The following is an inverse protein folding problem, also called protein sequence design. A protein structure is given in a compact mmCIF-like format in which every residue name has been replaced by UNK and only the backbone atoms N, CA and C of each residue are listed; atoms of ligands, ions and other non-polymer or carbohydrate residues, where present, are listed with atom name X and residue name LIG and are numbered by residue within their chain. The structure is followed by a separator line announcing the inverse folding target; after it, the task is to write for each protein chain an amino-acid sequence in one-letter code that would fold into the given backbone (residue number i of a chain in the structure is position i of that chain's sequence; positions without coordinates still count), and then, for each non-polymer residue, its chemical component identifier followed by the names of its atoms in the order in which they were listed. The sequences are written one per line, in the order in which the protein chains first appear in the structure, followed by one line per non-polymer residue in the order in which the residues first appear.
data_IF_998899025578
#
_entry.id   IF_998899025578
#
_cell.length_a   1.000
_cell.length_b   1.000
_cell.length_c   1.000
_cell.angle_alpha   90.00
_cell.angle_beta   90.00
_cell.angle_gamma   90.00
#
_symmetry.space_group_name_H-M   'P 1'
#
loop_
_entity.id
_entity.type
_entity.pdbx_description
1 polymer ?
#
# COMPACT_ATOMS: atom_id res chain seq x y z
N UNK A 1 25.55 8.88 -42.24
CA UNK A 1 24.43 9.01 -41.96
C UNK A 1 23.63 7.82 -41.48
N UNK A 2 24.19 6.55 -41.30
CA UNK A 2 23.84 5.03 -40.83
C UNK A 2 23.59 5.30 -39.16
N UNK A 3 24.53 6.07 -38.36
CA UNK A 3 23.88 6.16 -36.68
C UNK A 3 22.95 7.35 -36.84
N UNK A 4 22.83 8.07 -37.58
CA UNK A 4 21.62 9.04 -37.23
C UNK A 4 20.59 8.71 -37.80
N UNK A 5 20.21 7.79 -38.71
CA UNK A 5 18.93 7.49 -38.69
C UNK A 5 18.59 6.33 -37.65
N UNK A 6 19.69 5.31 -37.15
CA UNK A 6 19.72 4.68 -36.36
C UNK A 6 19.36 4.89 -34.85
N UNK A 7 20.04 6.33 -34.33
CA UNK A 7 19.41 6.81 -33.05
C UNK A 7 18.33 7.22 -33.19
N UNK A 8 17.89 8.16 -34.22
CA UNK A 8 16.55 8.31 -34.47
C UNK A 8 15.63 7.52 -34.63
N UNK A 9 15.49 6.38 -35.48
CA UNK A 9 14.64 5.42 -35.06
C UNK A 9 14.22 4.74 -33.59
N UNK A 10 15.57 4.63 -32.89
CA UNK A 10 15.66 4.02 -31.33
C UNK A 10 14.52 5.17 -30.71
N UNK A 11 15.27 6.79 -30.51
CA UNK A 11 14.58 7.30 -29.71
C UNK A 11 12.71 7.80 -30.20
N UNK A 12 12.56 7.38 -31.35
CA UNK A 12 11.02 7.27 -31.82
C UNK A 12 10.40 6.29 -30.83
N UNK A 13 10.97 4.80 -31.05
CA UNK A 13 10.25 3.89 -30.32
C UNK A 13 9.96 4.00 -29.17
N UNK A 14 10.99 4.46 -28.31
CA UNK A 14 11.21 4.86 -26.88
C UNK A 14 9.77 6.04 -26.95
N UNK A 15 9.80 6.88 -27.56
CA UNK A 15 8.23 8.10 -27.81
C UNK A 15 7.06 7.14 -27.83
N UNK A 16 7.04 6.12 -28.80
CA UNK A 16 6.18 5.28 -28.77
C UNK A 16 5.39 4.79 -27.78
N UNK A 17 6.74 3.97 -27.60
CA UNK A 17 6.13 2.73 -25.99
C UNK A 17 6.09 4.07 -24.95
N UNK A 18 6.09 5.26 -25.02
CA UNK A 18 6.27 5.91 -23.46
C UNK A 18 4.34 6.76 -23.82
N UNK A 19 4.12 7.06 -25.29
CA UNK A 19 2.49 6.98 -25.23
C UNK A 19 1.52 5.69 -25.58
N UNK A 20 2.05 4.89 -25.98
CA UNK A 20 1.58 3.58 -25.46
C UNK A 20 0.85 3.70 -24.14
N UNK A 21 2.12 3.49 -23.38
CA UNK A 21 2.12 3.30 -21.85
C UNK A 21 0.77 4.63 -21.15
N UNK A 22 0.66 5.80 -21.69
CA UNK A 22 -0.10 6.64 -21.42
C UNK A 22 -1.40 6.57 -21.91
N UNK A 23 -1.37 5.98 -22.68
CA UNK A 23 -3.08 5.77 -23.61
C UNK A 23 -3.50 4.08 -22.34
N UNK A 24 -2.94 3.53 -22.77
CA UNK A 24 -3.21 2.24 -21.86
C UNK A 24 -3.47 2.52 -20.44
N UNK A 25 -2.62 3.40 -19.24
CA UNK A 25 -3.44 4.05 -18.38
C UNK A 25 -4.29 4.86 -17.99
N UNK A 26 -4.44 5.54 -19.39
CA UNK A 26 -6.00 6.15 -19.29
C UNK A 26 -7.14 5.22 -19.44
N UNK A 27 -6.76 4.55 -20.08
CA UNK A 27 -8.11 2.91 -20.43
C UNK A 27 -7.96 2.50 -19.04
N UNK A 28 -7.35 1.87 -18.27
CA UNK A 28 -7.08 1.59 -17.04
C UNK A 28 -8.17 2.22 -15.96
N UNK A 29 -7.70 3.73 -16.08
CA UNK A 29 -8.65 4.73 -15.23
C UNK A 29 -9.76 4.61 -15.60
N UNK A 30 -10.63 4.66 -17.35
CA UNK A 30 -11.38 5.01 -17.36
C UNK A 30 -12.56 3.45 -17.27
N UNK A 31 -11.53 2.42 -17.34
CA UNK A 31 -12.20 1.05 -17.47
C UNK A 31 -12.59 -0.09 -15.59
N UNK A 32 -11.09 0.52 -15.19
CA UNK A 32 -11.19 -0.30 -13.88
C UNK A 32 -10.95 0.92 -12.55
N UNK A 33 -11.03 2.22 -13.23
CA UNK A 33 -11.11 2.65 -12.15
C UNK A 33 -9.39 3.35 -11.53
N UNK A 34 -8.18 3.09 -11.95
CA UNK A 34 -7.27 2.61 -12.05
C UNK A 34 -6.73 4.32 -12.04
N UNK A 35 -6.03 4.98 -10.60
CA UNK A 35 -5.38 5.95 -10.76
C UNK A 35 -3.91 5.88 -10.71
N UNK A 36 -2.70 6.83 -11.07
CA UNK A 36 -1.72 7.12 -10.56
C UNK A 36 -1.87 7.08 -9.32
N UNK A 37 -0.89 5.69 -8.41
CA UNK A 37 -0.66 6.02 -7.37
C UNK A 37 -0.12 7.90 -7.31
N UNK A 38 0.74 8.09 -7.74
CA UNK A 38 1.65 9.50 -7.54
C UNK A 38 0.77 9.97 -8.68
N UNK A 39 0.44 11.78 -8.58
CA UNK A 39 0.20 12.50 -9.67
C UNK A 39 1.44 13.77 -10.66
N UNK A 40 2.69 12.93 -10.19
CA UNK A 40 4.05 13.41 -10.62
C UNK A 40 3.88 12.75 -11.69
N UNK A 41 3.81 10.89 -11.93
CA UNK A 41 4.03 9.86 -12.87
C UNK A 41 3.77 10.22 -14.39
N UNK A 42 2.24 10.72 -14.34
CA UNK A 42 1.93 11.18 -15.78
C UNK A 42 2.90 12.69 -16.16
N UNK A 43 3.09 13.78 -15.16
CA UNK A 43 4.09 14.78 -15.77
C UNK A 43 5.33 14.51 -15.71
N UNK A 44 5.92 13.35 -15.35
CA UNK A 44 7.51 13.14 -15.88
C UNK A 44 7.01 12.65 -17.13
N UNK A 45 6.54 11.20 -17.32
CA UNK A 45 5.95 10.50 -18.56
C UNK A 45 5.90 11.49 -19.70
N UNK A 46 5.05 12.43 -19.86
CA UNK A 46 4.93 13.70 -21.15
C UNK A 46 5.83 14.45 -21.03
N UNK A 47 6.58 14.83 -19.73
CA UNK A 47 8.07 16.18 -20.02
C UNK A 47 8.98 14.86 -20.96
N UNK A 48 9.16 13.86 -20.82
CA UNK A 48 10.11 13.09 -21.01
C UNK A 48 9.99 12.85 -23.12
N UNK A 49 8.75 12.90 -23.27
CA UNK A 49 8.03 12.73 -24.58
C UNK A 49 8.26 13.74 -25.09
N UNK A 50 7.94 14.79 -25.02
CA UNK A 50 8.30 16.41 -25.00
C UNK A 50 9.70 16.83 -25.36
N UNK A 51 10.59 15.91 -24.39
CA UNK A 51 12.47 16.85 -24.39
C UNK A 51 13.14 15.83 -25.66
N UNK A 52 12.36 14.16 -25.63
CA UNK A 52 13.12 13.65 -26.48
C UNK A 52 12.69 13.90 -28.22
N UNK A 53 11.14 13.96 -28.52
CA UNK A 53 10.70 14.40 -29.60
C UNK A 53 11.38 15.78 -29.94
N UNK A 54 11.40 17.01 -28.93
CA UNK A 54 12.46 18.11 -29.22
C UNK A 54 13.68 17.79 -29.62
N UNK A 55 14.54 16.81 -29.11
CA UNK A 55 16.03 16.48 -29.28
C UNK A 55 15.79 15.77 -30.81
N UNK A 56 14.86 14.79 -30.94
CA UNK A 56 15.48 14.24 -31.73
C UNK A 56 15.02 15.35 -33.54
N UNK A 57 13.99 16.35 -33.41
CA UNK A 57 13.97 17.32 -34.21
C UNK A 57 15.11 18.10 -34.32
N UNK A 58 15.43 18.49 -33.12
CA UNK A 58 17.42 19.19 -32.90
C UNK A 58 18.04 18.46 -34.02
N UNK A 59 18.57 17.48 -33.73
CA UNK A 59 19.72 16.27 -34.19
C UNK A 59 19.29 16.48 -35.55
N UNK A 60 17.84 16.36 -36.08
CA UNK A 60 17.27 16.25 -37.72
C UNK A 60 17.78 17.58 -38.31
N UNK A 61 17.90 18.56 -37.77
CA UNK A 61 17.73 19.67 -38.61
C UNK A 61 18.57 20.99 -37.72
N UNK A 62 19.53 20.76 -36.88
CA UNK A 62 20.73 21.22 -36.62
C UNK A 62 20.83 22.23 -37.51
N UNK A 63 21.95 21.98 -38.68
CA UNK A 63 22.23 22.62 -39.43
C UNK A 63 20.99 24.04 -40.48
N UNK A 64 19.83 24.15 -40.34
CA UNK A 64 19.25 25.14 -40.93
C UNK A 64 18.55 26.03 -39.92
N UNK A 65 19.12 26.72 -39.54
CA UNK A 65 18.73 28.30 -38.86
C UNK A 65 17.23 28.38 -38.83
N UNK A 66 16.58 28.21 -39.41
CA UNK A 66 15.03 28.44 -39.60
C UNK A 66 14.50 26.99 -38.59
N UNK A 67 14.98 26.09 -38.31
CA UNK A 67 14.48 25.03 -37.21
C UNK A 67 15.05 25.38 -36.22
N UNK A 68 16.13 26.17 -35.62
CA UNK A 68 16.62 26.56 -34.23
C UNK A 68 15.61 27.57 -33.66
N UNK A 69 14.41 27.94 -34.42
CA UNK A 69 13.18 28.38 -33.81
C UNK A 69 12.27 27.88 -33.46
N UNK A 70 11.97 27.10 -34.31
CA UNK A 70 10.68 26.16 -34.06
C UNK A 70 11.23 25.30 -32.82
N UNK A 71 12.29 24.95 -32.74
CA UNK A 71 12.80 24.02 -31.81
C UNK A 71 12.51 24.92 -30.24
N UNK A 72 13.24 26.18 -30.24
CA UNK A 72 13.04 27.36 -29.17
C UNK A 72 11.32 27.46 -28.57
N UNK A 73 10.69 27.40 -30.03
CA UNK A 73 9.00 27.46 -29.20
C UNK A 73 8.69 26.40 -29.00
N UNK A 74 9.26 24.87 -28.91
CA UNK A 74 8.48 23.99 -28.68
C UNK A 74 9.16 23.57 -27.36
N UNK A 75 10.21 23.50 -26.95
CA UNK A 75 10.65 23.95 -25.47
C UNK A 75 10.10 25.01 -24.50
N UNK A 76 9.62 26.30 -25.26
CA UNK A 76 8.84 27.02 -24.33
C UNK A 76 7.69 26.44 -24.46
N UNK A 77 6.64 26.06 -25.37
CA UNK A 77 5.35 25.23 -25.25
C UNK A 77 5.90 24.39 -24.33
N UNK A 78 6.66 23.33 -24.03
CA UNK A 78 6.77 22.38 -23.01
C UNK A 78 7.33 22.64 -21.66
N UNK A 79 7.86 23.79 -21.59
CA UNK A 79 8.16 24.85 -20.38
C UNK A 79 6.66 25.29 -19.54
N UNK A 80 5.72 25.30 -20.83
CA UNK A 80 4.55 25.95 -20.52
C UNK A 80 3.44 24.89 -20.50
N UNK A 81 3.46 23.60 -20.65
CA UNK A 81 2.53 22.73 -20.58
C UNK A 81 3.42 22.35 -19.38
N UNK A 82 4.46 21.94 -18.72
CA UNK A 82 4.97 21.49 -17.63
C UNK A 82 4.65 22.40 -16.38
N UNK A 83 4.47 23.85 -16.40
CA UNK A 83 4.53 24.82 -15.40
C UNK A 83 2.45 24.70 -15.27
N UNK A 84 2.33 24.38 -16.15
CA UNK A 84 0.30 24.18 -16.09
C UNK A 84 -0.07 22.88 -16.01
N UNK A 85 1.18 22.00 -15.67
CA UNK A 85 0.79 20.99 -14.85
C UNK A 85 1.02 20.94 -13.95
N UNK A 86 2.40 21.67 -13.32
CA UNK A 86 2.53 21.94 -12.32
C UNK A 86 1.77 22.66 -11.01
N UNK A 87 0.59 23.24 -11.69
CA UNK A 87 -0.59 24.01 -10.73
C UNK A 87 -1.02 22.69 -10.21
N UNK A 88 -1.54 21.69 -11.20
CA UNK A 88 -1.80 20.59 -10.83
C UNK A 88 -1.28 19.84 -9.60
N UNK A 89 0.29 20.53 -9.12
CA UNK A 89 0.99 20.21 -7.86
C UNK A 89 0.39 20.96 -6.62
N UNK A 90 -0.04 21.65 -6.92
CA UNK A 90 -0.85 22.77 -5.78
C UNK A 90 -1.80 21.93 -4.95
N UNK A 91 -2.30 21.14 -5.83
CA UNK A 91 -3.31 20.21 -4.83
C UNK A 91 -2.70 18.81 -4.55
N UNK A 92 -1.25 18.93 -4.83
CA UNK A 92 -0.10 17.73 -4.42
C UNK A 92 0.49 18.44 -3.14
N UNK A 93 0.71 19.66 -2.92
CA UNK A 93 1.39 20.42 -1.74
C UNK A 93 0.64 20.37 -0.69
N UNK A 94 -0.59 20.87 -0.44
CA UNK A 94 -1.49 20.60 0.30
C UNK A 94 -2.03 19.15 0.80
N UNK A 95 -1.82 17.97 0.38
CA UNK A 95 -2.52 16.92 0.73
C UNK A 95 -1.22 16.04 1.20
N UNK A 96 -0.80 15.69 2.20
CA UNK A 96 0.08 14.88 2.55
C UNK A 96 0.00 13.26 2.10
N UNK A 97 0.79 12.99 1.50
CA UNK A 97 0.53 11.48 0.77
C UNK A 97 1.74 10.95 1.52
N UNK A 98 1.01 9.76 2.34
CA UNK A 98 2.45 9.00 2.93
C UNK A 98 2.30 7.56 1.93
N UNK A 99 3.24 7.27 1.53
CA UNK A 99 3.64 6.27 0.91
C UNK A 99 4.81 5.09 1.60
N UNK A 100 4.62 3.72 1.17
CA UNK A 100 5.54 2.73 2.01
C UNK A 100 5.56 1.67 0.87
N UNK A 101 6.80 1.70 0.92
CA UNK A 101 7.40 0.44 -0.09
C UNK A 101 7.03 -1.30 0.61
N UNK A 102 6.56 -2.47 0.05
CA UNK A 102 6.88 -3.24 0.66
C UNK A 102 8.47 -3.92 0.99
N UNK A 103 8.57 -4.29 1.82
CA UNK A 103 10.52 -5.43 2.13
C UNK A 103 10.73 -6.05 0.37
N UNK A 104 9.84 -6.55 0.30
CA UNK A 104 9.79 -7.43 -1.17
C UNK A 104 9.39 -6.74 -2.09
N UNK A 105 9.01 -5.40 -2.53
CA UNK A 105 9.13 -4.58 -3.12
C UNK A 105 7.44 -4.70 -4.30
N UNK A 106 7.09 -5.25 -3.76
CA UNK A 106 5.62 -6.17 -4.68
C UNK A 106 4.52 -5.39 -4.45
N UNK A 107 4.54 -4.45 -3.39
CA UNK A 107 3.01 -3.68 -2.55
C UNK A 107 3.09 -2.39 -2.07
N UNK A 108 2.78 -1.19 -2.41
CA UNK A 108 2.69 0.00 -1.74
C UNK A 108 1.58 0.29 -1.01
N UNK A 109 1.94 0.77 -0.08
CA UNK A 109 0.59 0.95 1.05
C UNK A 109 0.81 2.42 0.81
N UNK A 110 -0.58 2.70 0.74
CA UNK A 110 -0.56 4.56 0.16
C UNK A 110 -1.89 4.61 0.86
N UNK A 111 -1.41 6.14 1.06
CA UNK A 111 -2.49 6.60 2.12
C UNK A 111 -2.84 8.28 1.38
N UNK A 112 -4.03 8.71 1.29
CA UNK A 112 -4.44 9.97 0.85
C UNK A 112 -4.84 10.86 2.11
N UNK A 113 -3.87 11.96 2.09
CA UNK A 113 -4.97 12.89 3.68
C UNK A 113 -5.19 14.31 2.62
N UNK A 114 -6.37 14.64 3.19
CA UNK A 114 -7.25 15.46 2.99
C UNK A 114 -8.01 15.97 4.22
N UNK A 115 -7.17 16.97 4.66
CA UNK A 115 -7.83 17.79 5.94
C UNK A 115 -7.38 16.33 6.75
N UNK A 116 -8.84 16.19 7.85
CA UNK A 116 -9.03 15.08 8.45
C UNK A 116 -9.59 13.52 8.15
N UNK A 117 -9.93 13.72 7.21
CA UNK A 117 -10.17 13.05 5.96
C UNK A 117 -9.06 12.05 5.75
N UNK A 118 -8.64 10.65 5.60
CA UNK A 118 -7.40 9.85 5.31
C UNK A 118 -8.39 8.90 4.60
N UNK A 119 -7.41 8.75 3.08
CA UNK A 119 -8.30 7.50 2.23
C UNK A 119 -6.74 6.66 1.83
N UNK A 120 -7.98 5.21 2.33
CA UNK A 120 -6.64 4.35 1.77
C UNK A 120 -6.72 3.62 0.31
N UNK A 121 -5.77 3.44 -0.82
CA UNK A 121 -5.30 3.29 -2.48
C UNK A 121 -4.87 1.88 -2.43
N UNK A 122 -5.23 0.69 -2.66
CA UNK A 122 -5.16 -0.58 -3.03
C UNK A 122 -3.72 -0.38 -4.16
N UNK A 123 -2.31 -0.15 -3.75
CA UNK A 123 -1.89 -0.13 -5.43
C UNK A 123 -2.20 -1.87 -6.27
N UNK A 124 -1.87 -1.25 -6.98
CA UNK A 124 -1.95 -2.28 -8.69
C UNK A 124 -0.81 -2.02 -9.58
N UNK A 125 0.15 -3.10 -10.14
CA UNK A 125 1.39 -2.76 -10.82
C UNK A 125 2.59 -1.82 -10.44
N UNK A 126 2.58 -1.41 -8.87
CA UNK A 126 3.39 -0.40 -8.23
C UNK A 126 3.33 1.11 -8.47
N UNK A 127 2.28 1.01 -9.69
CA UNK A 127 2.36 2.21 -10.48
C UNK A 127 0.74 3.19 -10.23
N UNK A 128 -0.21 2.14 -10.05
CA UNK A 128 -1.71 2.51 -9.99
C UNK A 128 -2.16 2.12 -8.68
N UNK A 129 -3.51 2.81 -8.16
CA UNK A 129 -3.93 3.24 -7.08
C UNK A 129 -5.77 2.85 -7.43
N UNK A 130 -6.05 2.34 -6.77
CA UNK A 130 -7.43 2.27 -6.41
C UNK A 130 -7.91 2.38 -5.28
N UNK A 131 -8.67 3.41 -5.00
CA UNK A 131 -9.38 3.87 -3.74
C UNK A 131 -9.76 2.71 -3.52
N UNK A 132 -9.67 2.51 -2.16
CA UNK A 132 -10.40 0.84 -1.34
C UNK A 132 -11.19 1.14 -0.31
N UNK A 133 -10.78 2.48 0.89
CA UNK A 133 -11.46 2.59 1.95
C UNK A 133 -11.14 3.84 2.37
N UNK A 134 -11.96 4.44 3.15
CA UNK A 134 -11.75 5.83 3.75
C UNK A 134 -11.62 5.51 5.35
N UNK A 135 -10.98 5.85 6.07
CA UNK A 135 -11.05 5.80 7.69
C UNK A 135 -11.81 5.75 8.40
N UNK A 136 -12.47 5.57 8.80
CA UNK A 136 -13.83 5.84 9.69
C UNK A 136 -14.06 6.66 10.49
N UNK A 137 -12.97 7.05 10.99
CA UNK A 137 -12.67 8.15 11.65
C UNK A 137 -12.18 9.39 11.31
N UNK A 138 -12.51 10.69 11.83
CA UNK A 138 -11.21 12.15 11.30
C UNK A 138 -10.11 12.19 12.47
N UNK A 139 -8.98 11.81 11.76
CA UNK A 139 -7.65 11.50 11.68
C UNK A 139 -7.22 13.19 12.31
N UNK A 140 -6.79 12.81 13.34
CA UNK A 140 -6.12 14.32 14.39
C UNK A 140 -4.28 13.82 14.04
N UNK A 141 -4.07 12.59 14.13
CA UNK A 141 -1.97 12.56 14.24
C UNK A 141 -2.45 10.99 13.42
N UNK A 142 -1.34 10.92 12.53
CA UNK A 142 -1.03 9.86 11.84
C UNK A 142 0.65 9.12 11.57
N UNK A 143 0.68 8.06 12.79
CA UNK A 143 2.16 7.63 12.47
C UNK A 143 2.50 6.77 10.91
N UNK A 144 3.86 6.28 11.46
CA UNK A 144 4.87 6.10 10.11
C UNK A 144 4.08 5.00 10.05
N UNK A 145 3.47 4.31 8.19
CA UNK A 145 3.97 2.74 8.09
C UNK A 145 4.18 2.21 8.45
N UNK A 146 4.33 0.62 8.90
CA UNK A 146 5.50 -0.16 8.85
C UNK A 146 4.95 -1.63 7.99
N UNK A 147 5.65 -2.18 7.66
CA UNK A 147 5.30 -3.55 7.42
C UNK A 147 5.90 -4.52 8.27
N UNK A 148 4.54 -5.05 8.75
CA UNK A 148 4.50 -6.35 9.35
C UNK A 148 4.64 -7.85 9.12
N UNK A 149 4.80 -8.07 7.64
CA UNK A 149 5.03 -8.98 7.15
C UNK A 149 4.88 -8.47 5.57
N UNK A 150 5.61 -8.95 4.65
CA UNK A 150 5.65 -8.51 2.54
C UNK A 150 4.55 -7.99 2.53
N UNK A 151 3.56 -8.26 2.85
CA UNK A 151 1.87 -8.49 2.50
C UNK A 151 0.98 -7.79 3.55
N UNK A 152 1.47 -7.04 4.66
CA UNK A 152 0.38 -6.69 5.72
C UNK A 152 1.49 -5.21 6.13
N UNK A 153 0.74 -4.13 6.10
CA UNK A 153 1.17 -2.91 5.95
C UNK A 153 0.44 -2.73 7.41
N UNK A 154 0.89 -1.97 8.52
CA UNK A 154 0.33 -1.30 9.68
C UNK A 154 0.11 0.13 9.71
N UNK A 155 -0.59 0.98 9.89
CA UNK A 155 -0.40 1.99 10.40
C UNK A 155 -1.40 2.83 11.83
N UNK A 156 -1.36 3.36 12.83
CA UNK A 156 -1.56 3.87 13.58
C UNK A 156 -2.01 4.98 13.50
N UNK A 157 -3.37 5.31 14.04
CA UNK A 157 -3.17 7.04 13.93
C UNK A 157 -4.53 7.33 15.13
N UNK A 158 -4.10 8.36 15.52
CA UNK A 158 -5.39 9.24 16.69
C UNK A 158 -6.11 10.28 15.52
N UNK A 159 -7.28 9.53 16.07
CA UNK A 159 -8.87 10.55 16.02
C UNK A 159 -8.89 11.82 16.59
N UNK A 160 -9.97 12.86 16.33
CA UNK A 160 -10.05 14.32 17.16
C UNK A 160 -10.89 13.83 18.35
N UNK A 161 -10.92 13.12 18.73
CA UNK A 161 -11.68 12.29 20.12
C UNK A 161 -10.70 12.11 21.04
N UNK A 162 -9.20 11.52 20.99
CA UNK A 162 -7.69 10.95 21.04
C UNK A 162 -8.16 9.76 21.27
N UNK A 163 -8.65 8.72 20.87
CA UNK A 163 -8.32 7.40 20.50
C UNK A 163 -7.85 6.95 19.53
N UNK A 164 -7.22 6.19 20.14
CA UNK A 164 -5.94 5.40 19.21
C UNK A 164 -6.46 3.98 17.89
N UNK A 165 -6.29 4.36 17.12
CA UNK A 165 -7.05 3.13 15.93
C UNK A 165 -6.17 2.71 15.17
N UNK A 166 -5.93 1.87 14.82
CA UNK A 166 -5.04 0.80 13.87
C UNK A 166 -5.59 0.37 12.75
N UNK A 167 -5.03 0.86 11.16
CA UNK A 167 -5.42 0.12 10.07
C UNK A 167 -4.42 -0.82 9.54
N UNK A 168 -4.96 -1.96 8.99
CA UNK A 168 -3.82 -2.67 8.47
C UNK A 168 -4.41 -2.82 6.81
N UNK A 169 -2.86 -2.63 6.06
CA UNK A 169 -3.24 -2.49 4.84
C UNK A 169 -3.03 -4.04 4.22
N UNK A 170 -3.82 -4.89 3.73
CA UNK A 170 -3.83 -5.98 3.65
C UNK A 170 -3.98 -6.47 1.92
N UNK A 171 -2.69 -7.10 1.18
CA UNK A 171 -2.51 -7.52 -0.09
C UNK A 171 -2.20 -9.33 0.00
N UNK A 172 -2.07 -9.93 0.45
CA UNK A 172 -1.92 -11.04 0.45
C UNK A 172 -3.69 -12.26 0.58
N UNK A 173 -3.49 -12.96 0.43
CA UNK A 173 -4.78 -14.77 1.05
C UNK A 173 -3.92 -15.15 1.98
N UNK A 174 -4.57 -15.81 2.84
CA UNK A 174 -4.90 -16.75 3.98
C UNK A 174 -5.71 -17.68 4.02
N UNK A 175 -6.03 -18.74 3.87
CA UNK A 175 -7.16 -19.74 3.30
C UNK A 175 -6.89 -20.77 2.23
N UNK A 176 -7.87 -21.54 2.04
CA UNK A 176 -7.99 -22.54 0.58
C UNK A 176 -8.66 -21.31 -0.36
N UNK A 177 -8.47 -21.76 -1.81
CA UNK A 177 -9.02 -21.12 -2.74
C UNK A 177 -10.34 -21.04 -2.83
N UNK A 178 -10.96 -21.82 -2.11
CA UNK A 178 -12.63 -22.06 -2.26
C UNK A 178 -13.39 -21.25 -1.25
N UNK A 179 -13.17 -20.67 -0.50
CA UNK A 179 -13.79 -20.01 0.59
C UNK A 179 -13.09 -19.05 1.37
N UNK A 180 -13.50 -17.48 1.44
CA UNK A 180 -13.13 -16.54 2.28
C UNK A 180 -13.31 -16.96 3.66
N UNK A 181 -12.08 -17.08 4.50
CA UNK A 181 -12.02 -17.32 6.21
C UNK A 181 -12.38 -16.06 6.81
N UNK A 182 -12.40 -16.28 7.81
CA UNK A 182 -12.25 -15.10 9.14
C UNK A 182 -10.66 -15.90 9.81
N UNK A 183 -10.04 -14.68 9.96
CA UNK A 183 -8.62 -15.05 10.64
C UNK A 183 -8.97 -15.82 12.06
N UNK A 184 -9.77 -15.46 12.34
CA UNK A 184 -10.24 -15.76 13.89
C UNK A 184 -10.20 -17.30 13.84
N UNK A 185 -10.86 -17.62 12.87
CA UNK A 185 -11.16 -19.46 12.54
C UNK A 185 -10.23 -19.80 12.36
N UNK A 186 -9.03 -19.34 11.63
CA UNK A 186 -8.22 -19.95 11.32
C UNK A 186 -6.60 -19.77 12.36
N UNK A 187 -6.87 -19.19 13.70
CA UNK A 187 -6.24 -19.24 14.31
C UNK A 187 -6.61 -19.32 16.25
N UNK A 188 -7.25 -20.62 16.15
CA UNK A 188 -7.66 -21.13 17.12
C UNK A 188 -7.05 -21.50 18.18
N UNK A 189 -6.86 -21.44 19.58
CA UNK A 189 -6.09 -22.63 20.18
C UNK A 189 -5.45 -21.44 21.26
N UNK A 190 -4.13 -21.71 21.55
CA UNK A 190 -3.59 -20.97 22.33
C UNK A 190 -1.51 -20.53 21.57
N UNK A 191 -1.42 -19.31 21.76
CA UNK A 191 -0.61 -18.51 20.99
C UNK A 191 0.31 -18.22 21.93
N UNK A 192 1.47 -18.53 22.23
CA UNK A 192 2.59 -18.09 23.03
C UNK A 192 3.91 -17.85 22.77
N UNK A 193 4.86 -17.29 23.60
CA UNK A 193 6.21 -16.58 23.61
C UNK A 193 6.99 -16.93 24.81
N UNK A 194 7.45 -17.84 25.05
CA UNK A 194 8.32 -18.05 26.04
C UNK A 194 9.38 -17.12 26.52
N UNK A 195 9.68 -16.10 25.32
CA UNK A 195 10.65 -14.58 25.82
C UNK A 195 9.85 -13.43 26.04
N UNK A 196 8.78 -13.23 25.83
CA UNK A 196 7.35 -12.00 25.98
C UNK A 196 7.02 -12.66 26.59
N UNK A 197 6.24 -11.92 27.28
CA UNK A 197 5.35 -11.68 27.98
C UNK A 197 3.45 -11.25 27.45
N UNK A 198 3.64 -11.49 26.35
CA UNK A 198 2.51 -11.54 25.36
C UNK A 198 1.74 -12.69 24.91
N UNK A 199 0.97 -13.25 25.37
CA UNK A 199 0.08 -14.60 24.59
C UNK A 199 -1.56 -14.48 24.36
N UNK A 200 -1.43 -14.97 23.57
CA UNK A 200 -2.96 -14.94 22.56
C UNK A 200 -4.02 -16.25 23.08
N UNK A 201 -4.93 -16.48 23.33
CA UNK A 201 -5.63 -17.30 23.38
C UNK A 201 -7.34 -16.95 22.44
N UNK A 202 -7.42 -17.89 21.50
CA UNK A 202 -8.49 -18.21 20.80
C UNK A 202 -9.31 -19.22 21.23
N UNK A 203 -10.07 -18.74 21.99
CA UNK A 203 -10.90 -20.02 22.15
C UNK A 203 -12.81 -20.03 22.31
N UNK A 204 -13.40 -20.59 20.99
CA UNK A 204 -15.05 -20.34 21.03
C UNK A 204 -15.18 -18.97 20.45
N UNK A 205 -14.39 -18.55 19.99
CA UNK A 205 -14.53 -17.02 19.13
C UNK A 205 -14.07 -15.94 20.14
N UNK A 206 -14.05 -16.05 21.37
CA UNK A 206 -12.96 -14.58 22.11
C UNK A 206 -11.90 -15.08 22.36
N UNK A 207 -11.21 -13.58 22.08
CA UNK A 207 -9.80 -13.76 21.73
C UNK A 207 -9.32 -13.28 23.36
N UNK A 208 -8.47 -13.58 24.22
CA UNK A 208 -7.73 -12.92 25.02
C UNK A 208 -6.14 -13.01 24.89
N UNK A 209 -6.04 -11.60 25.39
CA UNK A 209 -4.49 -11.39 25.27
C UNK A 209 -4.00 -11.82 26.75
N UNK A 210 -3.01 -12.37 27.09
CA UNK A 210 -2.24 -11.66 28.37
C UNK A 210 -0.90 -10.85 27.89
N UNK A 211 -0.73 -9.47 28.89
CA UNK A 211 0.36 -8.91 29.14
C UNK A 211 0.73 -8.75 29.84
N UNK A 212 2.24 -9.11 30.43
CA UNK A 212 2.37 -8.49 31.56
C UNK A 212 1.91 -8.81 32.85
N UNK A 213 0.70 -10.06 32.79
CA UNK A 213 0.30 -10.67 33.95
C UNK A 213 -1.41 -10.02 33.77
N UNK A 214 -1.50 -9.22 32.87
CA UNK A 214 -3.08 -8.68 32.52
C UNK A 214 -3.58 -9.26 31.97
N UNK A 215 -4.57 -9.45 31.87
CA UNK A 215 -5.48 -10.58 31.04
C UNK A 215 -6.35 -9.74 30.84
N UNK A 216 -6.84 -9.27 29.40
CA UNK A 216 -8.04 -8.74 28.80
C UNK A 216 -8.53 -10.02 27.61
N UNK A 217 -10.30 -10.07 27.52
CA UNK A 217 -11.15 -10.28 26.94
C UNK A 217 -12.00 -9.92 25.57
N UNK A 218 -11.74 -10.10 24.21
CA UNK A 218 -12.53 -9.36 23.33
C UNK A 218 -13.34 -10.36 23.08
N UNK A 219 -14.73 -9.73 22.28
CA UNK A 219 -16.00 -10.61 22.59
C UNK A 219 -15.51 -10.22 20.70
N UNK A 220 -16.88 -11.01 19.86
CA UNK A 220 -16.42 -10.68 18.42
C UNK A 220 -16.86 -9.51 17.86
N UNK A 221 -17.70 -8.56 18.65
CA UNK A 221 -17.93 -6.82 18.42
C UNK A 221 -16.62 -6.03 18.63
N UNK A 222 -16.07 -6.66 19.34
CA UNK A 222 -14.41 -6.15 20.01
C UNK A 222 -13.65 -6.41 18.81
N UNK A 223 -13.72 -7.20 18.00
CA UNK A 223 -12.91 -7.81 16.20
C UNK A 223 -13.06 -7.49 15.12
N UNK A 224 -12.19 -6.61 14.73
CA UNK A 224 -12.02 -6.18 13.57
C UNK A 224 -11.24 -6.71 12.62
N UNK A 225 -11.64 -7.54 11.72
CA UNK A 225 -10.82 -8.18 10.50
C UNK A 225 -10.62 -7.07 9.62
N UNK A 226 -9.62 -7.77 8.94
CA UNK A 226 -8.76 -6.65 7.88
C UNK A 226 -8.57 -7.81 7.06
N UNK A 227 -9.26 -7.54 5.63
CA UNK A 227 -8.99 -8.56 4.98
C UNK A 227 -8.58 -10.35 5.14
N UNK A 228 -7.75 -11.79 4.75
CA UNK A 228 -7.59 -12.49 5.65
C UNK A 228 -6.74 -12.79 6.28
N UNK A 229 -5.74 -11.83 6.84
CA UNK A 229 -4.31 -11.93 6.97
C UNK A 229 -4.40 -11.39 8.50
N UNK A 230 -5.05 -10.10 9.21
CA UNK A 230 -4.69 -9.51 10.13
C UNK A 230 -6.16 -9.51 10.93
N UNK A 231 -6.32 -8.86 12.19
CA UNK A 231 -6.94 -8.72 13.14
C UNK A 231 -6.90 -8.03 14.14
N UNK A 232 -7.64 -6.36 14.25
CA UNK A 232 -7.78 -5.71 15.20
C UNK A 232 -8.09 -6.07 16.29
N UNK A 233 -7.71 -5.65 17.81
CA UNK A 233 -8.96 -6.06 18.63
C UNK A 233 -8.71 -4.86 19.50
N UNK A 234 -10.31 -4.50 19.84
CA UNK A 234 -10.68 -3.06 20.41
C UNK A 234 -11.35 -2.64 21.92
N UNK A 235 -11.23 -1.44 21.89
CA UNK A 235 -12.19 -1.78 23.47
C UNK A 235 -12.69 -0.20 23.11
N UNK A 236 -14.10 0.27 23.41
CA UNK A 236 -14.53 1.30 22.77
C UNK A 236 -14.55 1.94 21.70
N UNK A 237 -14.23 1.57 20.58
CA UNK A 237 -13.32 1.73 18.88
C UNK A 237 -12.12 2.04 19.21
N UNK A 238 -11.09 2.13 20.37
CA UNK A 238 -9.70 2.22 20.72
C UNK A 238 -9.27 0.81 20.14
N UNK A 239 -8.02 0.84 19.48
CA UNK A 239 -7.16 -0.38 19.07
C UNK A 239 -6.19 -0.08 19.76
N UNK A 240 -6.32 -1.72 21.12
CA UNK A 240 -5.93 -2.55 21.82
C UNK A 240 -4.60 -3.15 21.45
N UNK A 241 -4.51 -4.22 20.93
CA UNK A 241 -3.65 -5.03 20.20
C UNK A 241 -3.96 -5.22 18.82
N UNK A 242 -2.88 -6.39 18.00
CA UNK A 242 -3.32 -6.39 17.04
C UNK A 242 -2.58 -8.03 16.13
N UNK A 243 -3.46 -8.83 15.79
CA UNK A 243 -2.41 -9.77 15.27
C UNK A 243 -2.49 -9.95 13.61
N UNK A 244 -1.59 -10.50 13.36
CA UNK A 244 -1.56 -11.15 11.98
C UNK A 244 -0.72 -12.42 11.57
N UNK A 245 -1.41 -13.21 10.68
CA UNK A 245 -0.76 -14.47 9.72
C UNK A 245 0.36 -14.29 8.49
N UNK A 246 1.64 -14.88 9.28
CA UNK A 246 2.58 -14.58 8.01
C UNK A 246 2.12 -15.31 6.76
N UNK A 247 3.21 -14.86 5.87
CA UNK A 247 3.07 -15.69 4.16
C UNK A 247 3.01 -16.75 4.11
N UNK A 248 3.87 -17.42 4.73
CA UNK A 248 4.26 -18.87 4.89
C UNK A 248 3.54 -19.63 5.97
N UNK A 249 2.37 -19.29 6.44
CA UNK A 249 1.25 -19.87 7.17
C UNK A 249 -0.02 -21.06 5.67
N UNK A 250 0.80 -22.04 5.25
CA UNK A 250 0.05 -22.96 4.62
C UNK A 250 -1.18 -23.65 5.07
N UNK A 251 -2.00 -23.28 4.57
CA UNK A 251 -3.27 -23.86 4.88
C UNK A 251 -3.80 -24.65 3.43
N UNK A 252 -4.03 -26.03 4.17
CA UNK A 252 -4.57 -26.95 3.70
C UNK A 252 -5.78 -26.49 2.45
N UNK A 253 -6.46 -27.36 1.33
CA UNK A 253 -7.51 -27.49 0.59
C UNK A 253 -8.89 -27.25 1.39
N UNK A 254 -8.72 -28.32 2.64
CA UNK A 254 -9.61 -28.06 3.97
C UNK A 254 -9.39 -27.38 4.61
N UNK A 255 -8.97 -26.15 4.60
CA UNK A 255 -8.48 -25.78 5.67
C UNK A 255 -7.68 -26.10 7.38
N UNK A 256 -7.28 -27.12 6.81
CA UNK A 256 -6.27 -27.65 8.12
C UNK A 256 -4.85 -27.03 7.83
N UNK A 257 -4.18 -26.20 9.04
CA UNK A 257 -2.83 -25.82 8.49
C UNK A 257 -1.92 -27.09 8.80
N UNK A 258 -0.90 -27.08 7.45
CA UNK A 258 -0.59 -28.27 7.18
C UNK A 258 0.61 -28.72 8.41
N UNK A 259 0.53 -28.04 9.13
CA UNK A 259 1.69 -28.25 10.17
C UNK A 259 1.57 -26.80 11.48
N UNK A 260 0.43 -26.68 12.37
CA UNK A 260 0.37 -25.56 13.27
C UNK A 260 1.69 -24.93 13.93
N UNK A 261 2.38 -25.92 14.44
CA UNK A 261 3.50 -25.80 14.81
C UNK A 261 4.24 -24.86 14.43
N UNK A 262 4.12 -25.29 13.06
CA UNK A 262 5.04 -24.09 12.20
C UNK A 262 4.76 -22.73 12.10
N UNK A 263 3.52 -22.31 12.49
CA UNK A 263 2.72 -21.11 12.11
C UNK A 263 3.34 -20.20 13.30
N UNK A 264 3.36 -18.90 12.74
CA UNK A 264 3.98 -17.70 13.88
C UNK A 264 3.10 -16.44 13.84
N UNK A 265 2.53 -16.41 14.39
CA UNK A 265 1.47 -14.67 14.75
C UNK A 265 1.94 -14.25 15.12
N UNK A 266 1.73 -13.08 14.10
CA UNK A 266 3.15 -11.87 14.67
C UNK A 266 1.72 -10.95 15.25
N UNK A 267 1.82 -10.96 16.46
CA UNK A 267 0.84 -9.91 17.56
C UNK A 267 1.94 -8.48 18.07
N UNK A 268 0.97 -7.64 18.35
CA UNK A 268 1.43 -6.07 18.30
C UNK A 268 1.13 -5.57 19.21
N UNK A 269 1.10 -4.27 19.74
CA UNK A 269 0.11 -2.98 20.27
C UNK A 269 0.45 -2.02 19.22
N UNK A 270 -0.64 -1.40 19.31
CA UNK A 270 -1.01 -0.13 18.08
C UNK A 270 0.13 1.03 18.94
N UNK A 271 0.76 2.15 17.84
CA UNK A 271 1.40 2.84 18.72
C UNK A 271 2.19 4.29 17.22
N UNK A 272 1.97 4.86 17.60
CA UNK A 272 1.91 6.25 16.05
C UNK A 272 3.72 6.51 16.11
N UNK A 273 4.30 6.08 16.65
CA UNK A 273 6.02 6.16 16.94
C UNK A 273 6.43 5.15 16.48
N UNK A 274 6.42 4.26 17.03
CA UNK A 274 7.15 2.51 16.30
C UNK A 274 5.89 0.94 16.86
N UNK A 275 5.70 0.30 15.85
CA UNK A 275 5.22 -0.89 16.00
C UNK A 275 6.09 -1.77 16.42
N UNK A 276 6.34 -2.55 18.15
CA UNK A 276 6.84 -3.27 18.28
C UNK A 276 6.57 -5.10 18.10
N UNK A 277 6.89 -5.99 17.07
CA UNK A 277 6.37 -7.23 16.76
C UNK A 277 6.69 -8.41 17.48
N UNK A 278 5.69 -8.96 18.29
CA UNK A 278 6.05 -10.48 18.94
C UNK A 278 5.48 -11.59 18.55
N UNK A 279 6.29 -12.52 18.17
CA UNK A 279 6.16 -13.54 17.43
C UNK A 279 5.39 -14.82 18.23
N UNK A 280 4.35 -15.25 18.16
CA UNK A 280 3.58 -16.30 19.02
C UNK A 280 3.60 -17.43 18.06
N UNK A 281 4.25 -18.31 18.61
CA UNK A 281 3.67 -19.77 18.33
C UNK A 281 2.77 -20.62 18.90
N UNK A 282 2.36 -21.63 18.22
CA UNK A 282 1.03 -22.36 18.64
C UNK A 282 1.41 -23.53 19.46
N UNK A 283 0.85 -23.05 21.14
CA UNK A 283 1.31 -24.12 22.15
C UNK A 283 0.32 -25.69 22.53
N UNK A 284 -0.72 -25.01 22.13
CA UNK A 284 -2.56 -26.17 21.92
C UNK A 284 -3.53 -25.59 22.19
N UNK A 285 -4.77 -26.54 22.26
CA UNK A 285 -5.77 -25.78 22.27
C UNK A 285 -7.09 -26.55 20.80
N UNK A 286 -8.35 -26.59 21.52
CA UNK A 286 -9.64 -27.15 20.47
C UNK A 286 -9.46 -26.18 19.08
N UNK A 287 -9.79 -26.91 17.96
CA UNK A 287 -10.12 -26.56 17.04
C UNK A 287 -11.88 -26.70 15.93
#
# INVERSE_FOLDING_TARGET
MTKRIFLNAFGLIVIIFMVIIQIGAKFLQMKYGLTYLSPWIPVVINSCIILLGGLLLLFNFIDKKKYKCIFSAFILLSLVAFIGFSSQAKEIKENRNIYSVSPDKKNIFYLKEDGQTVTYYQSYYLVFGKMREVFPYSVEKIGKPRWVTNDVAAVTYQDTTGHLHLYLGTYGYRGSALSYKYVTSLTRGIWENELSNVNLSNIRGNIQVSDKGSISTYASDQIVQFGTSGVVLTDKSSAKYAYVIPENALYEPDDTPNNLQDIQLLAFKPNLENIEVVKLKYTGGEQ
#
